data_IF_788711709691
#
_entry.id   IF_788711709691
#
_cell.length_a   1.000
_cell.length_b   1.000
_cell.length_c   1.000
_cell.angle_alpha   90.00
_cell.angle_beta   90.00
_cell.angle_gamma   90.00
#
_symmetry.space_group_name_H-M   'P 1'
#
loop_
_entity.id
_entity.type
_entity.pdbx_description
1 polymer ?
#
# COMPACT_ATOMS: atom_id res chain seq x y z
N UNK A 1 -3.87 -9.25 -18.39
CA UNK A 1 -3.39 -9.50 -16.82
C UNK A 1 -2.71 -7.50 -17.07
N UNK A 2 -1.81 -7.54 -17.84
CA UNK A 2 -0.61 -6.43 -18.37
C UNK A 2 -1.44 -5.33 -18.97
N UNK A 3 -2.50 -5.23 -19.70
CA UNK A 3 -3.17 -4.02 -20.21
C UNK A 3 -3.97 -3.47 -18.92
N UNK A 4 -4.29 -3.98 -17.79
CA UNK A 4 -4.40 -3.53 -16.79
C UNK A 4 -3.70 -1.95 -16.30
N UNK A 5 -2.11 -2.69 -15.91
CA UNK A 5 -1.55 -1.72 -15.05
C UNK A 5 -1.29 -0.47 -15.94
N UNK A 6 -1.29 -0.66 -17.27
CA UNK A 6 -1.25 0.51 -18.59
C UNK A 6 -2.70 1.48 -17.85
N UNK A 7 -3.76 1.21 -17.93
CA UNK A 7 -4.86 1.66 -17.87
C UNK A 7 -4.64 2.22 -15.97
N UNK A 8 -4.02 1.93 -14.82
CA UNK A 8 -3.82 2.13 -13.66
C UNK A 8 -3.10 3.65 -13.95
N UNK A 9 -1.85 3.72 -14.59
CA UNK A 9 -1.01 4.28 -14.42
C UNK A 9 -1.48 5.51 -15.67
N UNK A 10 -2.50 5.45 -16.59
CA UNK A 10 -3.07 6.55 -17.38
C UNK A 10 -4.28 7.28 -16.37
N UNK A 11 -4.67 6.20 -15.97
CA UNK A 11 -5.86 7.06 -14.46
C UNK A 11 -5.43 7.57 -13.57
N UNK A 12 -4.06 7.63 -12.57
CA UNK A 12 -3.21 8.31 -12.05
C UNK A 12 -2.40 8.90 -12.47
N UNK A 13 -1.91 9.27 -13.79
CA UNK A 13 -1.56 10.52 -14.44
C UNK A 13 -2.42 11.44 -14.64
N UNK A 14 -3.99 10.81 -15.16
CA UNK A 14 -4.69 12.45 -15.25
C UNK A 14 -5.89 12.92 -14.54
N UNK A 15 -5.28 12.01 -13.33
CA UNK A 15 -5.83 12.23 -11.91
C UNK A 15 -5.03 13.75 -11.15
N UNK A 16 -4.08 13.50 -11.65
CA UNK A 16 -2.52 14.59 -10.95
C UNK A 16 -3.26 15.91 -11.80
N UNK A 17 -3.42 15.77 -13.22
CA UNK A 17 -3.67 16.62 -14.24
C UNK A 17 -4.60 17.51 -13.51
N UNK A 18 -5.53 16.90 -12.91
CA UNK A 18 -6.59 17.43 -12.77
C UNK A 18 -6.59 17.62 -11.02
N UNK A 19 -5.08 17.85 -10.81
CA UNK A 19 -4.81 18.42 -9.06
C UNK A 19 -5.85 17.01 -7.71
N UNK A 20 -5.58 16.01 -8.25
CA UNK A 20 -6.38 15.04 -7.42
C UNK A 20 -5.24 13.87 -7.22
N UNK A 21 -4.84 13.92 -5.76
CA UNK A 21 -3.26 12.41 -5.12
C UNK A 21 -4.11 11.59 -5.58
N UNK A 22 -3.60 10.30 -7.02
CA UNK A 22 -3.87 9.16 -6.99
C UNK A 22 -3.63 8.06 -5.77
N UNK A 23 -4.36 7.50 -5.36
CA UNK A 23 -3.88 5.90 -4.40
C UNK A 23 -3.61 4.80 -5.78
N UNK A 24 -2.73 4.47 -5.76
CA UNK A 24 -2.19 3.26 -6.55
C UNK A 24 -2.19 1.86 -5.98
N UNK A 25 -3.28 1.31 -5.89
CA UNK A 25 -3.78 0.14 -5.21
C UNK A 25 -2.42 -1.09 -6.36
N UNK A 26 -1.74 -1.87 -5.01
CA UNK A 26 -1.20 -3.39 -5.73
C UNK A 26 -1.06 -4.33 -4.69
N UNK A 27 -1.42 -5.39 -5.32
CA UNK A 27 -1.35 -6.61 -4.33
C UNK A 27 -1.20 -8.10 -4.90
N UNK A 28 -0.60 -8.66 -4.34
CA UNK A 28 -0.97 -10.81 -4.76
C UNK A 28 -1.86 -11.39 -4.41
N UNK A 29 -2.11 -12.22 -5.37
CA UNK A 29 -2.66 -13.38 -4.89
C UNK A 29 -2.27 -14.60 -3.94
N UNK A 30 -3.13 -15.42 -3.36
CA UNK A 30 -2.78 -16.12 -3.07
C UNK A 30 -1.50 -16.94 -3.11
N UNK A 31 -1.69 -17.71 -4.47
CA UNK A 31 -1.30 -18.43 -4.72
C UNK A 31 0.59 -17.99 -5.40
N UNK A 32 0.82 -16.91 -6.05
CA UNK A 32 2.09 -15.70 -5.72
C UNK A 32 2.19 -15.95 -4.39
N UNK A 33 1.72 -15.10 -3.33
CA UNK A 33 2.36 -15.38 -1.91
C UNK A 33 2.70 -17.00 -1.36
N UNK A 34 1.75 -17.76 -2.01
CA UNK A 34 2.32 -19.21 -1.47
C UNK A 34 3.54 -20.08 -2.59
N UNK A 35 3.60 -19.30 -3.31
CA UNK A 35 5.43 -19.57 -4.10
C UNK A 35 6.58 -19.15 -3.62
N UNK A 36 6.51 -17.64 -2.91
CA UNK A 36 6.69 -17.08 -2.05
C UNK A 36 7.72 -15.89 -3.51
N UNK A 37 6.90 -15.52 -4.47
CA UNK A 37 7.31 -14.28 -5.37
C UNK A 37 6.58 -13.48 -5.23
N UNK A 38 6.29 -13.29 -4.03
CA UNK A 38 5.23 -11.88 -3.65
C UNK A 38 5.39 -10.58 -3.59
N UNK A 39 6.76 -10.41 -3.10
CA UNK A 39 7.67 -9.21 -3.97
C UNK A 39 7.97 -8.81 -4.99
N UNK A 40 8.64 -9.68 -5.83
CA UNK A 40 9.16 -9.51 -7.25
C UNK A 40 7.56 -9.19 -8.20
N UNK A 41 6.37 -9.85 -7.50
CA UNK A 41 5.31 -9.87 -8.74
C UNK A 41 4.81 -8.31 -8.15
N UNK A 42 5.07 -8.29 -6.95
CA UNK A 42 4.37 -6.34 -6.63
C UNK A 42 4.74 -5.63 -7.03
N UNK A 43 6.19 -6.30 -6.37
CA UNK A 43 7.27 -4.80 -7.44
C UNK A 43 7.13 -5.16 -9.13
N UNK A 44 6.76 -5.52 -9.37
CA UNK A 44 6.52 -5.75 -11.06
C UNK A 44 5.26 -5.00 -11.92
N UNK A 45 3.98 -5.01 -11.07
CA UNK A 45 2.66 -4.70 -10.85
C UNK A 45 3.00 -3.37 -10.17
N UNK A 46 3.99 -2.77 -9.72
CA UNK A 46 4.09 -1.42 -9.11
C UNK A 46 4.66 -0.50 -10.21
N UNK A 47 5.79 -1.23 -10.48
CA UNK A 47 6.78 -0.68 -11.93
C UNK A 47 5.45 0.12 -12.95
N UNK A 48 4.59 -1.31 -13.16
CA UNK A 48 3.79 -1.17 -14.61
C UNK A 48 2.55 -0.25 -14.10
N UNK A 49 2.37 -0.01 -13.18
CA UNK A 49 1.05 1.02 -12.39
C UNK A 49 1.64 2.08 -12.38
N UNK A 50 2.47 2.31 -11.90
CA UNK A 50 3.37 3.82 -11.75
C UNK A 50 3.99 4.40 -13.33
N UNK A 51 4.40 3.82 -13.84
CA UNK A 51 4.74 4.02 -15.45
C UNK A 51 4.55 5.47 -15.75
N UNK A 52 5.17 6.42 -15.81
CA UNK A 52 4.69 7.85 -16.39
C UNK A 52 3.88 8.80 -15.78
N UNK A 53 3.81 8.01 -13.85
CA UNK A 53 3.19 9.15 -13.19
C UNK A 53 4.21 9.80 -12.34
N UNK A 54 3.79 10.86 -11.85
CA UNK A 54 4.64 11.90 -10.94
C UNK A 54 4.31 11.21 -9.37
N UNK A 55 5.36 10.40 -9.05
CA UNK A 55 5.64 9.99 -8.22
C UNK A 55 5.73 10.81 -6.37
N UNK A 56 5.86 12.33 -6.74
CA UNK A 56 5.57 13.43 -5.63
C UNK A 56 4.74 13.48 -5.23
N UNK A 57 3.38 13.31 -6.05
CA UNK A 57 2.09 13.35 -6.22
C UNK A 57 1.18 12.34 -5.45
N UNK A 58 1.68 11.34 -5.74
CA UNK A 58 0.78 9.90 -5.37
C UNK A 58 0.80 9.42 -4.35
N UNK A 59 0.33 8.15 -4.04
CA UNK A 59 0.08 7.66 -3.22
C UNK A 59 -0.24 5.99 -3.09
N UNK A 60 0.64 4.85 -2.68
CA UNK A 60 0.61 3.86 -2.89
C UNK A 60 -0.03 3.27 -1.94
N UNK A 61 -0.74 2.10 -1.78
CA UNK A 61 -1.66 0.55 -1.13
C UNK A 61 -0.91 0.31 -1.50
N UNK A 62 -0.43 -0.97 -0.42
CA UNK A 62 -0.12 -2.22 -0.85
C UNK A 62 -1.30 -3.22 0.40
N UNK A 63 -1.88 -3.95 -0.97
CA UNK A 63 -3.62 -4.50 -0.71
C UNK A 63 -3.34 -6.25 -0.65
N UNK A 64 -3.13 -7.16 -0.30
CA UNK A 64 -2.59 -8.50 -0.30
C UNK A 64 -3.80 -9.15 -0.23
N UNK A 65 -4.04 -9.39 -1.72
CA UNK A 65 -5.34 -10.02 -2.23
C UNK A 65 -6.32 -10.83 -1.52
N UNK A 66 -5.19 -12.34 -0.92
CA UNK A 66 -5.83 -12.50 -0.15
C UNK A 66 -6.14 -12.71 1.51
N UNK A 67 -5.94 -11.19 1.83
CA UNK A 67 -6.13 -11.30 3.27
C UNK A 67 -7.35 -9.85 3.33
N UNK A 68 -7.69 -9.72 2.19
CA UNK A 68 -8.88 -8.69 2.18
C UNK A 68 -10.17 -9.54 2.32
N UNK A 69 -11.25 -9.79 3.29
CA UNK A 69 -12.68 -9.98 3.50
C UNK A 69 -12.24 -11.73 3.85
N UNK A 70 -11.51 -11.77 3.59
CA UNK A 70 -10.86 -13.21 3.60
C UNK A 70 -11.04 -14.00 5.30
N UNK A 71 -10.86 -12.83 6.10
CA UNK A 71 -10.24 -13.45 7.74
C UNK A 71 -9.20 -14.30 7.96
N UNK A 72 -8.13 -14.19 7.00
CA UNK A 72 -7.05 -14.02 6.93
C UNK A 72 -6.06 -12.41 7.07
N UNK A 73 -5.37 -12.74 7.78
CA UNK A 73 -4.26 -11.24 8.66
C UNK A 73 -2.71 -11.77 8.18
N UNK A 74 -2.53 -10.53 7.39
CA UNK A 74 -1.46 -10.32 6.84
C UNK A 74 0.01 -10.15 8.65
N UNK A 75 0.79 -10.60 8.26
CA UNK A 75 1.51 -10.25 9.55
C UNK A 75 2.28 -8.18 9.24
N UNK A 76 2.75 -7.98 10.59
CA UNK A 76 3.39 -6.70 10.15
C UNK A 76 4.80 -7.15 9.25
N UNK A 77 5.39 -8.30 9.75
CA UNK A 77 6.81 -8.74 9.43
C UNK A 77 6.37 -8.34 7.47
N UNK A 78 5.06 -9.05 6.89
CA UNK A 78 4.27 -9.54 5.64
C UNK A 78 4.44 -8.09 4.92
N UNK A 79 4.11 -7.02 5.65
CA UNK A 79 3.31 -5.94 5.04
C UNK A 79 4.75 -5.38 5.26
N UNK A 80 5.70 -5.08 5.76
CA UNK A 80 6.97 -4.79 6.27
C UNK A 80 7.55 -4.99 4.74
N UNK A 81 7.72 -6.14 4.50
CA UNK A 81 8.97 -6.83 3.55
C UNK A 81 8.38 -5.97 2.00
N UNK A 82 7.13 -6.57 1.68
CA UNK A 82 6.36 -5.89 0.31
C UNK A 82 6.83 -4.48 0.33
N UNK A 83 6.21 -3.53 1.08
CA UNK A 83 6.33 -2.04 1.51
C UNK A 83 7.67 -1.65 1.54
N UNK A 84 8.56 -1.99 1.83
CA UNK A 84 10.17 -2.19 1.56
C UNK A 84 10.62 -2.13 0.28
N UNK A 85 10.15 -3.29 -0.20
CA UNK A 85 10.04 -3.55 -2.23
C UNK A 85 9.29 -2.35 -2.59
N UNK A 86 8.64 -2.22 -2.44
CA UNK A 86 7.72 -0.74 -3.22
C UNK A 86 8.55 0.70 -3.05
N UNK A 87 8.95 0.96 -1.59
CA UNK A 87 9.85 2.05 -1.50
C UNK A 87 11.39 2.10 -2.61
N UNK A 88 11.77 0.63 -2.53
CA UNK A 88 13.10 0.51 -3.04
C UNK A 88 12.98 0.76 -4.39
N UNK A 89 11.81 0.17 -5.14
CA UNK A 89 11.59 0.64 -6.55
C UNK A 89 10.91 2.30 -6.94
N UNK A 90 10.43 2.84 -5.85
CA UNK A 90 10.24 4.24 -6.24
C UNK A 90 11.74 4.90 -6.09
N UNK A 91 12.56 4.71 -5.38
CA UNK A 91 14.10 5.12 -5.23
C UNK A 91 14.64 4.93 -6.28
N UNK A 92 14.29 3.69 -7.13
CA UNK A 92 14.93 3.31 -8.28
C UNK A 92 14.41 4.24 -9.60
N UNK A 93 12.93 4.66 -9.45
CA UNK A 93 11.98 5.21 -10.73
C UNK A 93 12.19 6.75 -10.34
N UNK A 94 12.79 7.01 -9.57
CA UNK A 94 12.55 8.39 -9.37
C UNK A 94 14.22 8.95 -8.54
N UNK A 95 14.14 9.41 -6.86
CA UNK A 95 15.09 9.08 -6.14
C UNK A 95 15.04 9.29 -4.59
N UNK A 96 15.91 9.25 -3.61
CA UNK A 96 15.66 9.01 -2.33
C UNK A 96 14.90 10.18 -2.06
N UNK A 97 15.07 11.29 -2.22
CA UNK A 97 13.77 12.36 -1.52
C UNK A 97 12.40 11.70 -2.23
N UNK A 98 11.95 11.40 -2.71
CA UNK A 98 10.55 11.40 -3.42
C UNK A 98 10.65 10.09 -2.71
N UNK A 99 11.28 8.87 -2.89
CA UNK A 99 10.83 7.36 -1.90
C UNK A 99 10.70 7.35 -0.68
N UNK A 100 11.66 8.70 0.37
CA UNK A 100 11.43 8.71 1.55
C UNK A 100 9.87 9.86 1.51
N UNK A 101 9.57 10.28 0.87
CA UNK A 101 8.09 11.25 1.13
C UNK A 101 6.97 10.62 0.77
N UNK A 102 7.32 10.03 -0.12
CA UNK A 102 5.91 8.91 -0.77
C UNK A 102 5.43 8.25 0.05
N UNK A 103 3.88 8.36 0.64
CA UNK A 103 3.58 7.27 1.72
C UNK A 103 3.36 6.34 1.39
N UNK A 104 3.29 5.04 1.92
CA UNK A 104 2.95 3.61 1.46
C UNK A 104 1.71 3.07 2.70
N UNK A 105 1.14 2.67 2.01
CA UNK A 105 -0.01 2.51 3.07
C UNK A 105 -0.29 0.96 2.89
N UNK A 106 -0.54 0.06 4.15
CA UNK A 106 -1.16 -0.94 4.22
C UNK A 106 -2.91 -1.07 4.02
N UNK A 107 -3.27 -1.76 2.94
CA UNK A 107 -4.78 -1.90 2.45
C UNK A 107 -5.19 -3.36 2.98
N UNK A 108 -4.62 -3.99 3.66
CA UNK A 108 -5.15 -5.48 3.92
C UNK A 108 -6.52 -5.48 5.18
N UNK A 109 -6.95 -6.05 5.80
CA UNK A 109 -7.44 -6.40 7.13
C UNK A 109 -6.69 -5.60 8.20
N UNK A 110 -6.83 -4.36 8.49
CA UNK A 110 -6.34 -4.00 10.21
C UNK A 110 -7.80 -3.89 11.07
N UNK A 111 -7.52 -4.06 12.37
CA UNK A 111 -7.99 -3.80 13.55
C UNK A 111 -7.46 -3.09 14.69
N UNK A 112 -7.74 -2.39 15.81
CA UNK A 112 -7.32 -1.63 16.52
C UNK A 112 -6.19 -2.37 17.50
N UNK A 113 -6.58 -3.92 17.58
CA UNK A 113 -5.76 -4.21 17.73
C UNK A 113 -3.95 -4.93 17.20
N UNK A 114 -4.46 -5.04 16.48
CA UNK A 114 -3.20 -5.36 15.09
C UNK A 114 -2.87 -4.15 14.23
N UNK A 115 -3.42 -2.87 14.11
CA UNK A 115 -3.26 -1.39 13.56
C UNK A 115 -1.79 -1.07 14.03
N UNK A 116 -1.56 -1.15 15.38
CA UNK A 116 -0.25 -0.50 15.93
C UNK A 116 1.27 -1.06 15.19
N UNK A 117 0.78 -2.36 15.38
CA UNK A 117 2.44 -3.56 14.66
C UNK A 117 2.24 -2.88 13.36
N UNK A 118 1.30 -3.27 12.80
CA UNK A 118 1.91 -2.95 11.33
C UNK A 118 2.36 -1.40 10.97
N UNK A 119 1.95 -0.60 11.15
CA UNK A 119 2.12 1.27 11.21
C UNK A 119 3.25 1.06 12.16
N UNK A 120 3.82 0.93 13.10
CA UNK A 120 4.96 0.70 13.69
C UNK A 120 6.47 0.23 12.68
N UNK A 121 5.95 -0.44 11.35
CA UNK A 121 6.70 -0.78 10.53
C UNK A 121 7.51 0.20 9.36
N UNK A 122 9.39 0.22 9.53
CA UNK A 122 9.58 1.37 8.88
C UNK A 122 8.77 1.55 7.48
N UNK A 123 8.08 1.07 6.72
CA UNK A 123 8.02 1.45 5.19
C UNK A 123 6.63 1.45 5.18
N UNK A 124 5.89 1.09 6.41
CA UNK A 124 4.50 1.25 6.18
C UNK A 124 4.16 3.05 6.77
N UNK A 125 3.41 3.90 6.17
CA UNK A 125 3.55 5.27 6.53
C UNK A 125 1.84 5.33 7.03
N UNK A 126 1.05 4.68 6.95
CA UNK A 126 -0.53 4.24 7.09
C UNK A 126 -1.36 3.06 7.16
N UNK A 127 -2.47 3.13 7.39
CA UNK A 127 -3.43 2.48 6.34
C UNK A 127 -4.38 2.76 5.34
N UNK A 128 -4.67 2.42 4.89
CA UNK A 128 -6.25 2.32 3.58
C UNK A 128 -7.29 1.33 4.55
N UNK A 129 -7.97 1.96 5.22
CA UNK A 129 -8.96 1.21 6.13
C UNK A 129 -10.72 1.04 5.23
N UNK A 130 -10.92 -0.34 4.55
CA UNK A 130 -12.43 -0.61 4.64
C UNK A 130 -13.71 -0.58 5.46
N UNK A 131 -13.64 -2.26 5.34
CA UNK A 131 -15.02 -2.19 6.56
C UNK A 131 -15.13 -1.91 8.05
N UNK A 132 -13.93 -1.51 8.47
CA UNK A 132 -13.58 -1.07 10.14
C UNK A 132 -13.61 0.45 9.98
N UNK A 133 -14.05 1.03 9.02
CA UNK A 133 -14.39 2.76 8.94
C UNK A 133 -15.71 2.74 9.10
N UNK A 134 -16.52 1.91 8.75
CA UNK A 134 -18.18 1.95 8.64
C UNK A 134 -18.98 2.21 10.00
N UNK A 135 -18.06 1.72 11.14
CA UNK A 135 -18.40 2.59 12.37
C UNK A 135 -17.13 3.22 13.26
N UNK A 136 -17.77 4.67 13.55
CA UNK A 136 -16.91 6.33 13.52
C UNK A 136 -16.36 5.62 14.91
N UNK A 137 -16.56 5.05 15.79
CA UNK A 137 -16.47 4.37 17.46
C UNK A 137 -14.76 3.61 17.21
N UNK A 138 -15.44 2.83 16.59
CA UNK A 138 -14.18 1.85 16.00
C UNK A 138 -13.17 2.70 15.17
N UNK A 139 -13.55 3.08 14.22
CA UNK A 139 -12.65 4.42 13.20
C UNK A 139 -11.89 5.01 14.02
N UNK A 140 -12.49 5.69 15.10
CA UNK A 140 -11.70 6.73 16.06
C UNK A 140 -10.37 5.87 16.78
N UNK A 141 -11.42 4.37 17.17
CA UNK A 141 -10.42 3.38 18.19
C UNK A 141 -9.28 3.05 17.25
N UNK A 142 -8.96 2.80 15.92
CA UNK A 142 -7.93 2.27 14.96
C UNK A 142 -6.85 3.77 14.73
N UNK A 143 -7.68 4.53 14.73
CA UNK A 143 -6.94 5.69 14.46
C UNK A 143 -6.05 6.04 15.99
N UNK A 144 -6.50 6.38 16.81
CA UNK A 144 -5.71 6.43 18.08
C UNK A 144 -5.17 5.16 18.19
N UNK A 145 -4.86 4.46 18.26
CA UNK A 145 -3.80 3.10 17.74
C UNK A 145 -2.86 3.38 16.87
N UNK A 146 -3.00 3.56 16.02
CA UNK A 146 -2.36 3.88 14.70
C UNK A 146 -1.25 5.48 15.19
N UNK A 147 -1.90 6.15 15.50
CA UNK A 147 -1.41 7.75 16.32
C UNK A 147 -0.41 7.16 16.73
N UNK A 148 -0.33 6.23 18.06
CA UNK A 148 0.29 6.14 19.40
C UNK A 148 1.43 5.01 18.80
N UNK A 149 1.14 4.09 17.72
CA UNK A 149 2.40 3.30 17.24
C UNK A 149 3.60 4.38 16.24
N UNK A 150 3.24 5.71 15.82
CA UNK A 150 4.29 6.59 15.57
C UNK A 150 4.65 7.33 16.36
N UNK A 151 4.77 7.26 17.39
CA UNK A 151 5.35 8.37 18.48
C UNK A 151 6.71 8.05 19.45
#
# INVERSE_FOLDING_TARGET
VYKRQEQVAAKAAKAIEHGIAPIVCVGEPLEVREAGEHVSFVVQQARESLAGVDLSKAVIAYEPVWAIGTGKVASAEDAQEVCHGIRELVRELSDDSVADAIRILYGGSVKADTVAEIISQPDVDGGLVGGASLDGQDFAKLAAAAANAVM
#
